data_IF_133476609613
#
_entry.id   IF_133476609613
#
_cell.length_a   1.000
_cell.length_b   1.000
_cell.length_c   1.000
_cell.angle_alpha   90.00
_cell.angle_beta   90.00
_cell.angle_gamma   90.00
#
_symmetry.space_group_name_H-M   'P 1'
#
loop_
_entity.id
_entity.type
_entity.pdbx_description
1 polymer ?
#
# COMPACT_ATOMS: atom_id res chain seq x y z
N UNK A 1 8.64 -0.61 -38.19
CA UNK A 1 9.55 -2.28 -37.39
C UNK A 1 9.03 -2.14 -35.85
N UNK A 2 7.58 -2.74 -35.61
CA UNK A 2 7.57 -2.44 -34.12
C UNK A 2 8.83 -3.27 -33.72
N UNK A 3 9.20 -2.00 -32.50
CA UNK A 3 10.91 -2.33 -31.63
C UNK A 3 9.77 -3.59 -30.88
N UNK A 4 10.92 -4.48 -30.61
CA UNK A 4 10.48 -5.74 -29.75
C UNK A 4 10.51 -5.21 -28.08
N UNK A 5 9.43 -5.77 -27.84
CA UNK A 5 9.08 -5.14 -26.74
C UNK A 5 10.01 -5.56 -25.39
N UNK A 6 10.35 -6.91 -25.60
CA UNK A 6 11.19 -7.92 -24.71
C UNK A 6 12.69 -7.19 -24.53
N UNK A 7 12.72 -6.84 -26.19
CA UNK A 7 14.20 -6.06 -26.05
C UNK A 7 14.31 -4.42 -24.85
N UNK A 8 13.11 -3.80 -25.12
CA UNK A 8 13.54 -2.85 -24.34
C UNK A 8 13.24 -3.01 -22.76
N UNK A 9 12.61 -3.37 -22.13
CA UNK A 9 12.59 -4.24 -20.79
C UNK A 9 13.43 -4.42 -20.57
N UNK A 10 14.56 -6.00 -21.36
CA UNK A 10 15.01 -6.64 -20.57
C UNK A 10 16.13 -6.40 -19.26
N UNK A 11 16.12 -6.53 -18.47
CA UNK A 11 16.70 -6.32 -16.95
C UNK A 11 16.46 -5.02 -16.39
N UNK A 12 15.68 -4.35 -17.26
CA UNK A 12 14.90 -2.70 -16.48
C UNK A 12 14.39 -2.90 -15.24
N UNK A 13 14.73 -1.89 -14.31
CA UNK A 13 14.26 -1.52 -13.37
C UNK A 13 12.74 -1.16 -13.48
N UNK A 14 11.77 -1.00 -12.54
CA UNK A 14 10.46 -0.46 -12.45
C UNK A 14 10.12 -0.51 -10.93
N UNK A 15 9.72 1.23 -10.49
CA UNK A 15 9.08 1.08 -9.13
C UNK A 15 7.90 0.99 -9.59
N UNK A 16 7.59 0.07 -8.51
CA UNK A 16 5.82 -0.45 -8.03
C UNK A 16 5.44 0.10 -6.70
N UNK A 17 4.77 1.45 -7.22
CA UNK A 17 4.04 1.81 -6.20
C UNK A 17 2.94 2.27 -6.57
N UNK A 18 2.01 3.52 -5.49
CA UNK A 18 0.76 4.31 -6.18
C UNK A 18 0.94 5.46 -6.29
N UNK A 19 2.24 5.94 -6.50
CA UNK A 19 3.00 7.16 -7.40
C UNK A 19 2.34 8.72 -6.26
N UNK A 20 1.53 8.28 -5.17
CA UNK A 20 1.45 9.57 -4.06
C UNK A 20 1.46 8.85 -2.93
N UNK A 21 1.70 10.28 -2.16
CA UNK A 21 2.24 10.10 -0.67
C UNK A 21 1.11 10.14 0.14
N UNK A 22 0.80 9.31 1.15
CA UNK A 22 -0.52 9.43 2.29
C UNK A 22 0.74 9.42 3.55
N UNK A 23 -0.47 10.40 4.74
CA UNK A 23 -0.53 10.27 5.89
C UNK A 23 -0.14 9.29 6.92
N UNK A 24 0.60 8.78 7.49
CA UNK A 24 0.63 7.58 8.57
C UNK A 24 -0.64 7.63 9.20
N UNK A 25 -1.18 9.16 9.97
CA UNK A 25 -2.30 9.54 10.65
C UNK A 25 -3.50 8.81 10.27
N UNK A 26 -3.54 9.53 8.69
CA UNK A 26 -4.85 9.21 7.96
C UNK A 26 -4.78 7.70 7.99
N UNK A 27 -3.94 7.30 7.99
CA UNK A 27 -3.90 5.01 7.31
C UNK A 27 -4.55 4.62 8.90
N UNK A 28 -4.00 5.40 9.84
CA UNK A 28 -4.19 5.47 11.63
C UNK A 28 -6.01 5.44 11.14
N UNK A 29 -6.66 6.91 11.58
CA UNK A 29 -7.98 7.35 11.03
C UNK A 29 -8.97 6.26 10.27
N UNK A 30 -8.43 6.12 9.17
CA UNK A 30 -9.35 5.16 8.25
C UNK A 30 -9.64 3.86 9.04
N UNK A 31 -8.61 2.87 9.31
CA UNK A 31 -8.69 1.56 9.97
C UNK A 31 -9.64 2.00 11.63
N UNK A 32 -9.47 3.04 12.27
CA UNK A 32 -10.04 2.96 13.54
C UNK A 32 -11.68 2.97 13.41
N UNK A 33 -12.05 4.44 12.19
CA UNK A 33 -13.57 4.63 11.86
C UNK A 33 -13.36 3.34 11.08
N UNK A 34 -13.21 2.44 10.19
CA UNK A 34 -13.97 1.44 9.60
C UNK A 34 -14.58 0.07 10.72
N UNK A 35 -13.45 0.10 11.92
CA UNK A 35 -13.57 -0.65 12.73
C UNK A 35 -14.40 -0.37 13.99
N UNK A 36 -14.62 1.28 13.91
CA UNK A 36 -15.46 1.87 15.53
C UNK A 36 -14.95 1.93 16.19
N UNK A 37 -13.64 1.54 16.08
CA UNK A 37 -12.61 1.60 17.74
C UNK A 37 -12.77 2.98 18.27
N UNK A 38 -12.59 3.09 19.55
CA UNK A 38 -12.29 4.06 20.59
C UNK A 38 -11.03 4.10 21.52
N UNK A 39 -10.32 3.31 20.50
CA UNK A 39 -8.71 3.46 20.73
C UNK A 39 -8.26 5.33 20.30
N UNK A 40 -7.40 5.36 21.57
CA UNK A 40 -6.50 7.00 20.91
C UNK A 40 -5.52 6.41 20.10
N UNK A 41 -5.48 7.33 18.99
CA UNK A 41 -4.24 7.35 18.00
C UNK A 41 -3.08 8.07 18.97
N UNK A 42 -1.66 7.93 18.92
CA UNK A 42 -0.69 8.42 20.09
C UNK A 42 0.15 8.41 18.66
N UNK A 43 0.64 9.66 18.94
CA UNK A 43 2.02 9.78 17.79
C UNK A 43 3.14 10.03 19.09
N UNK A 44 4.28 8.78 18.31
CA UNK A 44 5.54 9.15 19.07
C UNK A 44 6.33 9.71 18.24
N UNK A 45 7.68 10.16 18.72
CA UNK A 45 8.81 10.54 17.95
C UNK A 45 8.99 9.22 17.02
N UNK A 46 9.86 9.72 15.63
CA UNK A 46 10.43 9.08 14.71
C UNK A 46 11.06 8.50 15.26
N UNK A 47 11.35 6.96 14.95
CA UNK A 47 12.59 5.85 15.25
C UNK A 47 13.71 6.33 14.53
N UNK A 48 14.98 6.16 15.02
CA UNK A 48 16.58 6.44 14.54
C UNK A 48 16.11 5.62 13.23
N UNK A 49 16.70 5.93 12.07
CA UNK A 49 16.57 5.64 10.52
C UNK A 49 15.33 5.64 9.98
N UNK A 50 14.07 6.04 10.23
CA UNK A 50 12.89 5.87 9.54
C UNK A 50 13.07 7.14 8.60
N UNK A 51 13.15 6.48 7.92
CA UNK A 51 11.87 7.20 6.07
C UNK A 51 10.77 8.10 6.61
N UNK A 52 10.73 9.49 7.08
CA UNK A 52 9.86 10.19 7.02
C UNK A 52 8.88 10.30 6.03
N UNK A 53 9.64 10.87 4.62
CA UNK A 53 8.38 10.97 3.59
C UNK A 53 8.76 9.82 2.94
N UNK A 54 7.92 9.20 1.58
CA UNK A 54 8.91 8.52 0.69
C UNK A 54 7.42 8.48 -0.07
N UNK A 55 7.99 9.03 -1.45
CA UNK A 55 6.97 8.48 -2.67
C UNK A 55 8.11 8.53 -3.82
N UNK A 56 7.61 6.93 -4.36
CA UNK A 56 8.49 6.50 -5.20
C UNK A 56 8.12 6.94 -6.78
N UNK A 57 8.71 7.79 -7.51
CA UNK A 57 8.66 7.78 -8.98
C UNK A 57 8.15 6.55 -9.97
N UNK A 58 7.00 6.49 -10.39
CA UNK A 58 6.47 5.89 -11.12
C UNK A 58 6.43 5.80 -12.60
N UNK A 59 7.00 6.87 -13.21
CA UNK A 59 6.56 7.63 -14.32
C UNK A 59 7.05 6.51 -15.44
N UNK A 60 8.45 5.86 -15.51
CA UNK A 60 8.54 5.18 -15.59
C UNK A 60 7.83 3.92 -16.40
N UNK A 61 7.28 3.48 -15.43
CA UNK A 61 6.55 1.55 -15.41
C UNK A 61 4.91 2.44 -15.75
N UNK A 62 4.29 3.88 -15.84
CA UNK A 62 3.43 4.00 -16.54
C UNK A 62 3.71 4.26 -17.60
N UNK A 63 4.91 5.02 -18.37
CA UNK A 63 5.23 5.41 -19.65
C UNK A 63 5.59 3.62 -20.47
N UNK A 64 6.27 2.93 -20.01
CA UNK A 64 6.56 1.92 -20.28
C UNK A 64 5.76 0.13 -20.37
N UNK A 65 5.03 0.35 -19.08
CA UNK A 65 4.44 -1.05 -18.98
C UNK A 65 2.91 -0.58 -18.90
N UNK A 66 2.97 0.68 -19.31
CA UNK A 66 1.14 0.85 -18.83
C UNK A 66 0.49 0.98 -17.80
N UNK A 67 1.47 0.60 -16.41
CA UNK A 67 1.05 0.98 -15.54
C UNK A 67 0.19 1.94 -14.77
N UNK A 68 -0.95 1.19 -14.29
CA UNK A 68 -2.26 2.04 -13.73
C UNK A 68 -2.79 1.87 -11.80
N UNK A 69 -2.36 2.68 -11.01
CA UNK A 69 -2.68 2.11 -9.88
C UNK A 69 -3.97 2.39 -9.29
N UNK A 70 -5.03 1.33 -9.48
CA UNK A 70 -6.05 1.50 -9.34
C UNK A 70 -6.88 1.35 -7.45
N UNK A 71 -6.07 0.58 -6.70
CA UNK A 71 -5.59 1.10 -5.17
C UNK A 71 -5.35 1.46 -4.67
N UNK A 72 -5.54 2.75 -3.97
CA UNK A 72 -5.14 3.60 -3.05
C UNK A 72 -5.53 3.31 -1.95
N UNK A 73 -4.57 4.31 -0.78
CA UNK A 73 -4.95 4.06 0.96
C UNK A 73 -6.04 3.43 1.12
N UNK A 74 -7.23 4.33 1.23
CA UNK A 74 -8.68 3.93 1.38
C UNK A 74 -9.47 2.50 1.02
N UNK A 75 -9.15 2.34 -0.30
CA UNK A 75 -9.29 1.07 -0.94
C UNK A 75 -8.45 0.03 -0.29
N UNK A 76 -7.65 0.04 -0.17
CA UNK A 76 -6.10 -0.47 0.28
C UNK A 76 -6.70 -1.07 1.73
N UNK A 77 -6.84 -0.44 2.71
CA UNK A 77 -7.36 -0.46 4.24
C UNK A 77 -8.77 -1.17 4.20
N UNK A 78 -9.59 -0.93 3.16
CA UNK A 78 -10.42 -1.79 3.55
C UNK A 78 -10.80 -3.45 2.84
N UNK A 79 -10.06 -3.63 2.00
CA UNK A 79 -9.68 -4.54 1.41
C UNK A 79 -9.15 -5.47 2.67
N UNK A 80 -7.70 -4.76 3.31
CA UNK A 80 -7.17 -5.90 4.19
C UNK A 80 -7.77 -6.06 5.51
N UNK A 81 -8.86 -5.25 5.80
CA UNK A 81 -9.87 -5.41 6.87
C UNK A 81 -10.64 -6.45 6.73
N UNK A 82 -11.65 -6.24 5.79
CA UNK A 82 -12.45 -7.19 5.25
C UNK A 82 -11.49 -8.51 5.10
N UNK A 83 -10.18 -8.65 4.60
CA UNK A 83 -9.64 -10.36 4.42
C UNK A 83 -8.82 -10.67 6.11
N UNK A 84 -8.88 -9.38 6.80
CA UNK A 84 -8.32 -10.18 8.74
C UNK A 84 -9.46 -10.57 9.32
N UNK A 85 -10.92 -10.17 8.48
CA UNK A 85 -12.30 -10.34 9.59
C UNK A 85 -12.59 -11.87 8.73
N UNK A 86 -12.08 -12.26 7.74
CA UNK A 86 -12.72 -13.35 7.24
C UNK A 86 -11.98 -14.72 7.79
N UNK A 87 -10.51 -14.03 7.87
CA UNK A 87 -9.48 -15.28 8.33
C UNK A 87 -8.55 -15.08 9.57
N UNK A 88 -9.00 -14.21 10.29
CA UNK A 88 -9.02 -14.42 11.93
C UNK A 88 -9.69 -15.26 12.93
N UNK A 89 -10.99 -14.54 12.45
CA UNK A 89 -12.28 -16.02 12.78
C UNK A 89 -11.75 -17.20 12.64
N UNK A 90 -11.07 -17.37 11.40
CA UNK A 90 -11.62 -19.32 10.94
C UNK A 90 -9.84 -19.32 11.44
N UNK A 91 -9.13 -18.94 11.69
CA UNK A 91 -7.77 -19.60 12.78
C UNK A 91 -8.16 -19.16 14.50
N UNK A 92 -9.26 -18.48 15.15
CA UNK A 92 -9.37 -18.36 16.03
C UNK A 92 -10.44 -19.98 16.40
N UNK A 93 -11.25 -19.98 15.03
CA UNK A 93 -11.74 -21.84 15.72
C UNK A 93 -10.78 -22.89 15.55
N UNK A 94 -9.94 -23.05 15.19
CA UNK A 94 -9.13 -24.18 15.39
C UNK A 94 -8.07 -23.89 16.44
N UNK A 95 -8.14 -22.97 16.71
CA UNK A 95 -7.23 -22.96 17.94
C UNK A 95 -5.28 -23.08 17.63
N UNK A 96 -4.44 -21.94 18.20
CA UNK A 96 -3.33 -22.04 18.60
C UNK A 96 -3.32 -21.23 20.40
#
# INVERSE_FOLDING_TARGET
>A
MPVDFDLVIHNDIFNVAGGKGEKLVKAAEIIKKELNSKSKIIIRGNRKGEVVKFVADISKAKMILGYKPNYFLKKGISLSIKWYAENYIATLKYGT
#
